data_IF_861827502425
#
_entry.id   IF_861827502425
#
_cell.length_a   1.000
_cell.length_b   1.000
_cell.length_c   1.000
_cell.angle_alpha   90.00
_cell.angle_beta   90.00
_cell.angle_gamma   90.00
#
_symmetry.space_group_name_H-M   'P 1'
#
loop_
_entity.id
_entity.type
_entity.pdbx_description
1 polymer ?
#
# COMPACT_ATOMS: atom_id res chain seq x y z
N UNK A 1 -1.25 13.52 3.00
CA UNK A 1 -1.62 14.35 2.61
C UNK A 1 -2.27 15.78 3.00
N UNK A 2 -1.45 17.09 2.93
CA UNK A 2 -2.30 18.23 3.87
C UNK A 2 -2.66 19.21 2.68
N UNK A 3 -4.03 19.97 2.89
CA UNK A 3 -4.73 20.53 2.27
C UNK A 3 -5.31 21.64 2.62
N UNK A 4 -5.05 22.99 2.68
CA UNK A 4 -5.94 24.38 3.02
C UNK A 4 -6.43 24.46 1.67
N UNK A 5 -7.49 25.33 2.13
CA UNK A 5 -8.43 26.34 1.28
C UNK A 5 -8.61 27.64 2.36
N UNK A 6 -8.65 28.68 1.35
CA UNK A 6 -9.30 30.16 2.51
C UNK A 6 -9.72 30.98 1.30
N UNK A 7 -10.59 31.73 1.49
CA UNK A 7 -11.42 32.61 0.31
C UNK A 7 -11.74 33.85 1.15
N UNK A 8 -11.41 34.71 0.86
CA UNK A 8 -11.31 36.40 1.21
C UNK A 8 -11.76 37.53 0.13
N UNK A 9 -12.10 38.70 0.51
CA UNK A 9 -12.52 39.62 -0.60
C UNK A 9 -10.40 40.10 -0.73
N UNK A 10 -9.47 40.06 0.36
CA UNK A 10 -8.53 40.43 -0.27
C UNK A 10 -7.69 39.26 -0.21
N UNK A 11 -6.39 38.93 -1.65
CA UNK A 11 -5.57 37.91 -1.81
C UNK A 11 -4.78 37.82 -0.30
N UNK A 12 -4.13 38.85 0.20
CA UNK A 12 -3.00 38.35 0.98
C UNK A 12 -3.61 37.70 2.06
N UNK A 13 -5.03 38.02 2.53
CA UNK A 13 -5.63 38.05 3.91
C UNK A 13 -6.42 36.60 3.51
N UNK A 14 -6.38 36.17 2.17
CA UNK A 14 -6.76 34.90 2.16
C UNK A 14 -5.31 33.92 1.91
N UNK A 15 -4.74 34.41 1.62
CA UNK A 15 -3.31 33.43 1.65
C UNK A 15 -2.79 32.98 2.92
N UNK A 16 -3.05 34.73 4.25
CA UNK A 16 -2.40 34.36 5.18
C UNK A 16 -3.12 33.25 6.35
N UNK A 17 -4.27 33.11 6.36
CA UNK A 17 -5.81 32.62 6.13
C UNK A 17 -5.84 31.01 6.19
N UNK A 18 -5.25 30.47 4.85
CA UNK A 18 -4.79 29.31 4.06
C UNK A 18 -3.10 28.92 4.72
N UNK A 19 -2.50 30.10 5.14
CA UNK A 19 -1.41 29.86 5.69
C UNK A 19 -1.56 28.99 7.51
N UNK A 20 -1.95 29.62 8.36
CA UNK A 20 -2.96 29.43 9.45
C UNK A 20 -3.65 27.71 9.77
N UNK A 21 -4.59 27.89 8.61
CA UNK A 21 -4.76 26.43 8.39
C UNK A 21 -3.74 25.39 8.33
N UNK A 22 -2.84 25.32 7.24
CA UNK A 22 -2.19 24.56 7.21
C UNK A 22 -0.66 24.45 8.29
N UNK A 23 -0.46 25.64 9.03
CA UNK A 23 -0.15 25.09 10.39
C UNK A 23 -0.33 24.69 10.90
N UNK A 24 -1.38 24.58 11.78
CA UNK A 24 -2.62 24.36 12.42
C UNK A 24 -2.52 22.72 12.05
N UNK A 25 -2.87 22.45 11.04
CA UNK A 25 -2.99 20.86 10.54
C UNK A 25 -1.62 20.22 10.69
N UNK A 26 -0.56 20.84 10.15
CA UNK A 26 1.06 20.14 10.62
C UNK A 26 0.86 20.10 12.35
N UNK A 27 0.97 20.75 12.96
CA UNK A 27 0.54 20.81 14.33
C UNK A 27 -0.16 19.75 14.72
N UNK A 28 -1.23 19.33 14.22
CA UNK A 28 -1.86 18.16 14.80
C UNK A 28 -1.37 16.84 14.67
N UNK A 29 -1.06 16.66 12.95
CA UNK A 29 -0.84 15.90 12.36
C UNK A 29 0.95 15.44 13.54
N UNK A 30 1.26 16.47 13.76
CA UNK A 30 3.07 15.73 14.57
C UNK A 30 2.59 15.70 16.21
N UNK A 31 1.56 16.19 16.50
CA UNK A 31 0.78 16.05 17.61
C UNK A 31 0.49 14.73 17.64
N UNK A 32 -0.08 13.96 16.33
CA UNK A 32 -0.73 12.60 16.61
C UNK A 32 0.31 11.74 16.53
N UNK A 33 1.69 12.02 15.87
CA UNK A 33 2.34 11.07 15.50
C UNK A 33 3.34 10.93 16.78
N UNK A 34 3.44 12.22 17.99
CA UNK A 34 3.97 12.18 19.17
C UNK A 34 3.48 11.67 20.07
N UNK A 35 1.90 11.51 20.07
CA UNK A 35 1.12 10.93 21.04
C UNK A 35 1.39 9.30 20.48
N UNK A 36 1.06 8.59 19.34
CA UNK A 36 1.18 7.40 19.15
C UNK A 36 2.21 6.53 19.23
N UNK A 37 3.49 7.29 19.69
CA UNK A 37 4.67 6.91 19.70
C UNK A 37 5.17 6.96 21.77
N UNK A 38 4.16 7.69 21.87
CA UNK A 38 3.97 8.16 23.66
C UNK A 38 3.18 6.68 24.31
N UNK A 39 2.49 6.70 23.66
CA UNK A 39 1.24 5.65 23.64
C UNK A 39 1.03 4.40 22.83
N UNK A 40 2.21 3.74 22.25
CA UNK A 40 2.06 2.59 21.54
C UNK A 40 0.96 1.67 21.74
N UNK A 41 -0.15 1.54 20.96
CA UNK A 41 -1.21 0.72 21.12
C UNK A 41 -0.46 -0.76 20.66
N UNK A 42 -0.22 -1.36 22.10
CA UNK A 42 0.88 -2.53 22.32
C UNK A 42 0.64 -3.41 23.26
N UNK A 43 0.95 -4.82 23.36
CA UNK A 43 0.92 -5.53 24.31
C UNK A 43 1.49 -4.86 25.74
N UNK A 44 1.05 -4.43 26.53
CA UNK A 44 1.66 -4.07 27.72
C UNK A 44 1.92 -5.40 28.67
N UNK A 45 3.65 -5.37 29.13
CA UNK A 45 3.96 -6.79 29.39
C UNK A 45 4.06 -6.14 30.86
N UNK A 46 3.22 -6.77 32.12
CA UNK A 46 3.51 -6.70 33.04
C UNK A 46 4.22 -7.67 34.12
N UNK A 47 5.57 -7.15 34.55
CA UNK A 47 6.94 -7.69 34.64
C UNK A 47 6.17 -9.17 36.37
N UNK A 48 5.48 -8.26 37.07
CA UNK A 48 5.11 -8.73 38.28
C UNK A 48 4.29 -10.46 38.20
N UNK A 49 3.30 -9.88 37.46
CA UNK A 49 1.97 -11.13 37.15
C UNK A 49 2.32 -11.80 36.02
N UNK A 50 3.31 -11.68 35.05
CA UNK A 50 3.67 -12.39 33.55
C UNK A 50 2.54 -12.25 32.71
N UNK A 51 1.43 -11.08 33.05
CA UNK A 51 -0.06 -11.07 32.43
C UNK A 51 0.35 -9.95 31.25
N UNK A 52 0.02 -10.05 29.88
CA UNK A 52 -0.04 -9.66 28.99
C UNK A 52 -0.94 -9.13 28.51
N UNK A 53 -1.04 -7.85 28.26
CA UNK A 53 -2.66 -7.25 28.02
C UNK A 53 -2.82 -6.45 26.75
N UNK A 54 -3.63 -6.56 26.18
CA UNK A 54 -3.87 -5.77 24.82
C UNK A 54 -3.66 -6.96 23.33
N UNK A 55 -3.33 -7.85 23.13
CA UNK A 55 -3.27 -8.91 22.36
C UNK A 55 -3.89 -10.04 22.57
N UNK A 56 -4.64 -11.19 22.19
CA UNK A 56 -5.64 -11.89 22.05
C UNK A 56 -4.68 -13.02 22.02
N UNK A 57 -3.71 -13.40 23.06
CA UNK A 57 -2.49 -14.51 23.14
C UNK A 57 -2.36 -14.48 24.60
N UNK A 58 -2.85 -15.85 25.11
CA UNK A 58 -2.95 -16.48 26.08
C UNK A 58 -1.81 -17.50 26.37
N UNK A 59 -0.79 -16.87 27.68
CA UNK A 59 0.87 -17.62 27.87
C UNK A 59 0.54 -19.14 28.02
N UNK A 60 1.42 -20.07 27.71
CA UNK A 60 1.20 -21.60 28.01
C UNK A 60 1.68 -22.01 29.41
N UNK A 61 0.84 -22.57 30.15
CA UNK A 61 1.46 -23.05 31.34
C UNK A 61 3.17 -23.94 31.18
N UNK A 62 3.61 -22.85 32.48
CA UNK A 62 4.94 -23.71 32.55
C UNK A 62 5.20 -25.45 32.61
N UNK A 63 3.93 -25.89 32.87
CA UNK A 63 3.63 -27.63 32.73
C UNK A 63 3.88 -28.21 31.54
N UNK A 64 2.80 -27.16 30.16
CA UNK A 64 3.08 -27.56 29.37
C UNK A 64 4.16 -27.59 28.27
N UNK A 65 4.78 -26.05 28.70
CA UNK A 65 6.19 -25.88 28.20
C UNK A 65 7.35 -27.02 28.47
N UNK A 66 7.41 -27.22 29.74
CA UNK A 66 8.30 -28.82 30.36
C UNK A 66 7.86 -29.93 29.22
N UNK A 67 6.41 -30.63 29.45
CA UNK A 67 5.81 -31.66 28.49
C UNK A 67 6.01 -31.71 27.12
N UNK A 68 6.45 -30.48 27.05
CA UNK A 68 6.70 -30.38 25.25
C UNK A 68 8.25 -30.58 24.99
N UNK A 69 8.92 -30.07 25.82
CA UNK A 69 10.97 -30.12 25.92
C UNK A 69 11.09 -31.48 26.28
N UNK A 70 10.53 -32.27 27.09
CA UNK A 70 10.83 -33.61 27.31
C UNK A 70 10.02 -34.63 26.39
N UNK A 71 9.10 -34.02 25.51
CA UNK A 71 8.79 -34.97 24.05
C UNK A 71 7.10 -35.79 24.53
N UNK A 72 7.23 -35.60 26.09
CA UNK A 72 5.88 -36.24 26.19
C UNK A 72 4.55 -35.62 25.66
N UNK A 73 4.62 -35.08 24.96
CA UNK A 73 2.93 -34.23 24.61
C UNK A 73 3.97 -34.07 22.93
N UNK A 74 2.89 -35.26 22.00
CA UNK A 74 3.60 -35.21 20.64
C UNK A 74 3.46 -33.77 19.94
N UNK A 75 4.67 -33.45 19.48
CA UNK A 75 4.40 -32.01 18.95
C UNK A 75 3.71 -32.35 16.85
N UNK A 76 2.54 -31.83 16.76
CA UNK A 76 1.80 -31.84 15.32
C UNK A 76 3.08 -31.05 14.64
N UNK A 77 3.78 -31.94 14.31
CA UNK A 77 4.71 -31.16 12.98
C UNK A 77 3.54 -30.90 11.75
N UNK A 78 3.18 -29.88 11.31
CA UNK A 78 2.22 -29.71 10.40
C UNK A 78 1.86 -30.95 9.44
N UNK A 79 0.78 -31.44 9.07
CA UNK A 79 0.39 -31.84 7.66
C UNK A 79 1.58 -31.74 6.69
N UNK A 80 1.75 -32.81 5.83
CA UNK A 80 2.68 -32.49 4.83
C UNK A 80 1.83 -32.34 3.51
N UNK A 81 0.57 -32.32 3.76
CA UNK A 81 -0.55 -31.99 2.72
C UNK A 81 -1.44 -31.15 2.65
N UNK A 82 -0.34 -29.64 3.48
CA UNK A 82 -0.96 -28.72 3.84
C UNK A 82 -0.56 -27.78 2.40
N UNK A 83 -1.37 -27.14 1.44
CA UNK A 83 -0.93 -26.73 0.19
C UNK A 83 -0.02 -25.46 0.67
N UNK A 84 1.59 -25.22 0.88
CA UNK A 84 2.19 -24.14 1.20
C UNK A 84 1.41 -22.96 0.79
N UNK A 85 0.55 -22.21 1.98
CA UNK A 85 0.20 -20.58 1.75
C UNK A 85 0.52 -19.73 1.60
N UNK A 86 0.41 -19.44 0.08
CA UNK A 86 1.67 -18.29 -0.65
C UNK A 86 0.68 -17.27 -0.60
N UNK A 87 0.94 -16.20 0.86
CA UNK A 87 0.16 -14.96 0.69
C UNK A 87 -0.17 -14.05 -0.70
N UNK A 88 0.43 -14.53 -1.59
CA UNK A 88 0.57 -13.44 -2.99
C UNK A 88 -1.11 -13.41 -3.47
N UNK A 89 -1.69 -12.83 -3.08
CA UNK A 89 -3.07 -12.18 -3.64
C UNK A 89 -2.77 -11.30 -5.07
N UNK A 90 -2.80 -12.38 -6.10
CA UNK A 90 -3.00 -11.60 -7.18
C UNK A 90 -4.16 -10.38 -7.33
N UNK A 91 -4.55 -9.51 -7.66
CA UNK A 91 -5.85 -8.58 -7.84
C UNK A 91 -5.75 -8.16 -9.32
N UNK A 92 -7.08 -8.78 -9.87
CA UNK A 92 -7.13 -8.74 -11.40
C UNK A 92 -7.92 -7.25 -11.60
N UNK A 93 -7.47 -6.44 -12.87
CA UNK A 93 -8.48 -5.05 -13.18
C UNK A 93 -8.29 -5.01 -14.25
N UNK A 94 -9.13 -5.01 -14.95
CA UNK A 94 -9.87 -5.01 -16.47
C UNK A 94 -10.18 -3.44 -16.41
N UNK A 95 -9.79 -3.11 -17.55
CA UNK A 95 -10.18 -1.42 -18.06
C UNK A 95 -10.29 -1.21 -19.46
N UNK A 96 -11.45 -0.75 -19.94
CA UNK A 96 -11.86 -0.21 -21.46
C UNK A 96 -10.26 0.40 -22.50
N UNK A 97 -10.02 -0.31 -23.62
CA UNK A 97 -9.18 0.11 -24.15
C UNK A 97 -9.29 1.55 -24.56
N UNK A 98 -8.94 2.34 -24.06
CA UNK A 98 -9.15 4.17 -24.52
C UNK A 98 -7.82 4.46 -25.39
N UNK A 99 -8.14 4.98 -26.52
CA UNK A 99 -7.03 6.23 -27.24
C UNK A 99 -6.70 7.10 -27.25
N UNK A 100 -5.70 7.27 -26.38
CA UNK A 100 -4.97 8.55 -26.41
C UNK A 100 -3.78 9.13 -26.55
N UNK A 101 -3.32 9.90 -26.51
CA UNK A 101 -1.61 10.43 -26.74
C UNK A 101 -1.10 10.61 -25.00
N UNK A 102 0.21 10.98 -25.14
CA UNK A 102 0.91 10.55 -24.09
C UNK A 102 1.30 11.63 -22.78
N UNK A 103 0.28 12.59 -23.51
CA UNK A 103 0.28 14.05 -22.75
C UNK A 103 -0.74 13.75 -22.03
N UNK A 104 -2.02 13.39 -22.47
CA UNK A 104 -3.31 13.34 -22.25
C UNK A 104 -3.10 11.90 -20.90
N UNK A 105 -2.50 11.09 -21.37
CA UNK A 105 -2.34 9.46 -20.25
C UNK A 105 -1.47 10.31 -18.90
N UNK A 106 -0.54 11.22 -19.07
CA UNK A 106 0.42 12.15 -17.80
C UNK A 106 -0.90 12.36 -17.26
N UNK A 107 -1.58 13.37 -17.65
CA UNK A 107 -2.80 14.23 -16.97
C UNK A 107 -3.95 13.45 -16.61
N UNK A 108 -3.87 12.57 -17.01
CA UNK A 108 -5.24 11.05 -16.94
C UNK A 108 -4.41 10.72 -15.26
N UNK A 109 -2.96 10.00 -15.37
CA UNK A 109 -2.29 9.74 -14.46
C UNK A 109 -2.48 10.60 -13.07
N UNK A 110 -1.76 11.65 -13.11
CA UNK A 110 -2.17 12.61 -12.16
C UNK A 110 -3.23 12.99 -11.65
N UNK A 111 -4.32 13.17 -12.06
CA UNK A 111 -5.54 13.20 -11.96
C UNK A 111 -6.03 12.37 -11.13
N UNK A 112 -5.93 11.28 -11.41
CA UNK A 112 -6.51 9.80 -10.99
C UNK A 112 -5.27 9.38 -9.63
N UNK A 113 -3.90 10.39 -9.73
CA UNK A 113 -3.01 9.87 -8.70
C UNK A 113 -2.59 8.49 -7.82
N UNK A 114 -2.80 7.85 -10.04
CA UNK A 114 -1.89 6.49 -9.92
C UNK A 114 -0.17 6.91 -10.15
N UNK A 115 0.54 6.29 -9.89
CA UNK A 115 2.09 5.68 -10.42
C UNK A 115 2.22 5.56 -11.79
N UNK A 116 0.90 4.53 -12.18
CA UNK A 116 1.35 4.07 -13.50
C UNK A 116 -0.35 4.01 -14.21
N UNK A 117 -0.52 4.53 -15.57
CA UNK A 117 -1.16 4.51 -16.48
C UNK A 117 -1.45 3.57 -17.76
N UNK A 118 -2.54 2.62 -18.15
CA UNK A 118 -2.38 2.06 -19.43
C UNK A 118 -3.89 2.88 -20.54
N UNK A 119 -2.91 2.79 -21.18
CA UNK A 119 -3.58 3.51 -22.63
C UNK A 119 -3.24 2.83 -23.86
N UNK A 120 -3.73 3.14 -24.79
CA UNK A 120 -3.34 2.57 -26.32
C UNK A 120 -2.53 4.20 -27.00
N UNK A 121 -1.51 3.92 -27.25
CA UNK A 121 -1.24 5.61 -27.80
C UNK A 121 -2.03 5.07 -29.39
N UNK A 122 -2.75 6.89 -29.34
CA UNK A 122 -3.31 7.14 -30.49
C UNK A 122 -2.08 7.34 -32.15
N UNK A 123 -1.16 7.73 -31.61
CA UNK A 123 -0.30 7.58 -32.92
C UNK A 123 0.46 6.40 -33.23
N UNK A 124 0.80 5.33 -32.57
CA UNK A 124 1.72 4.10 -32.62
C UNK A 124 0.40 3.03 -32.91
N UNK A 125 -0.46 3.47 -32.28
CA UNK A 125 -1.50 2.01 -32.51
C UNK A 125 -1.10 1.27 -31.12
N UNK A 126 -0.29 1.03 -30.60
CA UNK A 126 0.14 0.25 -29.43
C UNK A 126 -0.10 0.48 -27.73
N UNK A 127 -0.10 -0.58 -27.62
CA UNK A 127 -0.89 -0.75 -25.84
C UNK A 127 0.44 -0.36 -25.02
N UNK A 128 0.75 1.07 -24.47
CA UNK A 128 1.33 1.64 -23.91
C UNK A 128 1.58 2.01 -22.58
N UNK A 129 1.81 2.00 -21.21
CA UNK A 129 2.17 2.59 -19.97
C UNK A 129 3.08 4.05 -19.93
N UNK A 130 2.04 4.73 -19.02
CA UNK A 130 2.66 6.29 -18.75
C UNK A 130 2.75 5.86 -17.41
N UNK A 131 4.46 6.04 -16.90
CA UNK A 131 4.56 5.62 -15.14
C UNK A 131 5.20 7.12 -14.64
N UNK A 132 5.16 7.33 -13.71
CA UNK A 132 6.43 8.16 -12.65
C UNK A 132 7.44 7.65 -12.34
N UNK A 133 9.13 8.65 -12.48
CA UNK A 133 10.43 8.32 -12.19
C UNK A 133 10.65 9.11 -10.96
N UNK A 134 11.97 8.95 -10.73
CA UNK A 134 12.19 9.28 -9.76
C UNK A 134 12.62 11.19 -10.13
N UNK A 135 12.63 12.59 -9.03
CA UNK A 135 13.05 13.37 -9.62
C UNK A 135 11.67 14.22 -10.50
N UNK A 136 10.54 14.43 -10.32
CA UNK A 136 9.25 14.75 -11.49
C UNK A 136 9.59 13.97 -12.83
N UNK A 137 10.38 13.40 -12.91
CA UNK A 137 10.11 12.68 -14.84
C UNK A 137 9.26 11.55 -14.79
N UNK A 138 8.87 11.53 -16.33
CA UNK A 138 7.60 10.55 -16.65
C UNK A 138 8.46 9.49 -17.71
N UNK A 139 8.01 8.44 -17.75
CA UNK A 139 8.70 7.26 -18.62
C UNK A 139 7.57 6.54 -19.25
N UNK A 140 7.45 6.68 -20.21
CA UNK A 140 6.50 5.88 -21.24
C UNK A 140 7.11 4.16 -22.12
N UNK A 141 6.38 3.38 -21.16
CA UNK A 141 6.66 1.84 -22.04
C UNK A 141 5.82 1.57 -23.08
N UNK A 142 6.13 1.00 -23.90
CA UNK A 142 5.43 0.08 -25.25
C UNK A 142 5.28 -1.40 -25.46
N UNK A 143 4.68 -1.70 -25.35
CA UNK A 143 4.70 -2.65 -26.38
C UNK A 143 4.48 -2.74 -27.78
N UNK A 144 5.02 -3.97 -28.45
CA UNK A 144 5.49 -4.47 -29.48
C UNK A 144 4.88 -5.32 -29.98
N UNK A 145 3.40 -5.29 -30.55
CA UNK A 145 2.67 -6.95 -30.99
C UNK A 145 3.56 -7.50 -31.71
N UNK A 146 4.47 -8.59 -31.69
CA UNK A 146 5.07 -9.21 -32.56
C UNK A 146 3.85 -10.57 -32.13
N UNK A 147 3.13 -10.94 -33.49
CA UNK A 147 2.16 -11.69 -33.72
C UNK A 147 2.26 -12.64 -32.39
N UNK A 148 0.43 -12.78 -32.01
CA UNK A 148 0.03 -13.75 -31.00
C UNK A 148 0.86 -15.44 -30.58
N UNK A 149 1.34 -15.77 -29.96
CA UNK A 149 2.27 -17.23 -30.22
C UNK A 149 1.24 -18.40 -30.25
N UNK A 150 0.98 -19.30 -30.94
CA UNK A 150 0.06 -20.07 -30.96
C UNK A 150 -0.75 -20.61 -29.66
N UNK A 151 -1.38 -21.01 -29.76
CA UNK A 151 -2.34 -21.18 -28.10
C UNK A 151 -1.91 -22.59 -27.40
N UNK A 152 -0.86 -23.37 -28.37
CA UNK A 152 -0.52 -24.86 -27.86
C UNK A 152 1.17 -24.48 -26.79
N UNK A 153 1.46 -23.16 -26.71
CA UNK A 153 2.48 -23.08 -25.80
C UNK A 153 1.69 -22.42 -24.52
N UNK A 154 0.71 -21.68 -24.44
CA UNK A 154 0.74 -21.57 -22.88
C UNK A 154 -0.23 -22.25 -22.08
N UNK A 155 0.26 -23.42 -22.64
CA UNK A 155 -0.70 -24.90 -21.62
C UNK A 155 0.14 -25.69 -20.90
N UNK A 156 1.40 -25.76 -21.46
CA UNK A 156 2.74 -25.90 -20.36
C UNK A 156 3.27 -25.05 -19.41
#
# INVERSE_FOLDING_TARGET
VVRAEAVDADKFAALDLAVDKMCEQLRRAKGKRVDARKHPHGAHFEKGSGEITGIDVQPASADMIHAVATGEIPILTGNEDEPDYTPVVIRVKSFDAEWMGVEEAVDRMELVGHDFFLFIDARTDKPSVVYRRKGWDYGVISLETQSAPPAEVLAS
#
